data_IF_757485128011
#
_entry.id   IF_757485128011
#
_cell.length_a   1.000
_cell.length_b   1.000
_cell.length_c   1.000
_cell.angle_alpha   90.00
_cell.angle_beta   90.00
_cell.angle_gamma   90.00
#
_symmetry.space_group_name_H-M   'P 1'
#
loop_
_entity.id
_entity.type
_entity.pdbx_description
1 polymer ?
#
# COMPACT_ATOMS: atom_id res chain seq x y z
N UNK A 1 1.76 10.40 5.51
CA UNK A 1 1.76 9.41 6.47
C UNK A 1 2.19 9.94 8.31
N UNK A 2 2.84 10.96 8.46
CA UNK A 2 3.63 11.15 10.07
C UNK A 2 2.72 11.77 10.36
N UNK A 3 1.33 12.65 10.14
CA UNK A 3 0.33 12.88 10.35
C UNK A 3 -1.09 11.76 11.33
N UNK A 4 -1.04 10.96 10.09
CA UNK A 4 -1.90 9.20 10.46
C UNK A 4 -1.17 8.95 11.84
N UNK A 5 0.20 8.77 11.51
CA UNK A 5 0.70 8.05 12.71
C UNK A 5 0.17 8.80 13.97
N UNK A 6 0.84 9.77 13.91
CA UNK A 6 0.55 11.05 15.08
C UNK A 6 -1.43 10.59 15.45
N UNK A 7 -2.12 10.69 14.54
CA UNK A 7 -3.70 10.91 14.67
C UNK A 7 -4.02 9.18 15.61
N UNK A 8 -3.34 8.33 14.56
CA UNK A 8 -3.78 6.69 15.06
C UNK A 8 -2.16 5.82 15.39
N UNK A 9 -1.51 6.03 16.40
CA UNK A 9 0.06 5.45 16.52
C UNK A 9 -0.27 3.61 16.26
N UNK A 10 -1.40 2.73 16.50
CA UNK A 10 -1.32 1.43 16.23
C UNK A 10 -0.89 0.97 14.34
N UNK A 11 -1.03 1.84 13.92
CA UNK A 11 -0.91 1.94 12.38
C UNK A 11 0.63 2.31 11.79
N UNK A 12 1.42 2.30 12.77
CA UNK A 12 3.30 2.15 13.25
C UNK A 12 3.55 0.74 13.48
N UNK A 13 2.55 -0.31 13.84
CA UNK A 13 2.67 -1.07 14.57
C UNK A 13 2.42 -2.76 13.86
N UNK A 14 1.58 -2.20 12.81
CA UNK A 14 1.32 -3.47 11.84
C UNK A 14 2.17 -3.72 10.87
N UNK A 15 2.68 -5.29 10.72
CA UNK A 15 3.69 -5.46 9.49
C UNK A 15 2.82 -6.98 9.07
N UNK A 16 3.54 -7.31 8.43
CA UNK A 16 3.23 -8.35 7.66
C UNK A 16 4.26 -9.37 7.68
N UNK A 17 3.83 -10.65 7.36
CA UNK A 17 4.54 -12.04 7.46
C UNK A 17 6.27 -11.87 7.11
N UNK A 18 6.30 -10.67 6.51
CA UNK A 18 7.93 -10.33 6.04
C UNK A 18 8.50 -9.34 6.42
N UNK A 19 7.66 -9.09 7.79
CA UNK A 19 7.90 -8.23 8.69
C UNK A 19 8.09 -6.30 8.06
N UNK A 20 7.71 -6.23 6.84
CA UNK A 20 7.49 -5.13 6.26
C UNK A 20 5.89 -4.39 7.11
N UNK A 21 6.11 -3.18 6.86
CA UNK A 21 4.69 -2.21 7.03
C UNK A 21 3.55 -2.51 6.28
N UNK A 22 2.33 -2.73 6.92
CA UNK A 22 1.30 -3.25 5.72
C UNK A 22 0.57 -1.70 5.02
N UNK A 23 1.04 -0.60 5.68
CA UNK A 23 0.48 0.59 4.77
C UNK A 23 1.38 1.63 4.19
N UNK A 24 1.78 1.91 3.01
CA UNK A 24 2.74 2.35 2.65
C UNK A 24 2.24 3.43 1.41
N UNK A 25 2.95 4.87 1.87
CA UNK A 25 3.04 5.99 0.97
C UNK A 25 3.96 6.39 0.06
N UNK A 26 3.16 7.08 -1.38
CA UNK A 26 4.47 7.33 -1.93
C UNK A 26 3.74 8.73 -2.81
N UNK A 27 5.06 9.49 -3.06
CA UNK A 27 4.50 11.05 -3.83
C UNK A 27 4.92 10.92 -4.99
N UNK A 28 4.93 10.60 -6.35
CA UNK A 28 5.26 10.30 -8.03
C UNK A 28 5.59 11.48 -8.43
N UNK A 29 5.05 12.92 -8.01
CA UNK A 29 5.38 14.13 -9.05
C UNK A 29 4.77 13.71 -9.93
N UNK A 30 5.99 14.45 -10.67
CA UNK A 30 6.00 14.28 -12.09
C UNK A 30 6.26 13.30 -13.21
N UNK A 31 7.16 12.35 -12.46
CA UNK A 31 7.92 11.20 -12.69
C UNK A 31 7.29 10.06 -13.24
N UNK A 32 5.78 9.97 -13.04
CA UNK A 32 4.68 8.60 -13.48
C UNK A 32 3.43 9.33 -14.40
N UNK A 33 3.72 10.10 -15.17
CA UNK A 33 2.49 10.70 -16.08
C UNK A 33 1.69 9.43 -16.80
N UNK A 34 0.27 9.76 -16.86
CA UNK A 34 -0.40 8.56 -17.64
C UNK A 34 -0.55 9.05 -19.09
N UNK A 35 -0.63 10.61 -19.13
CA UNK A 35 -1.15 11.07 -20.25
C UNK A 35 -0.30 12.48 -19.90
N UNK A 36 0.03 13.12 -21.14
CA UNK A 36 0.81 14.13 -21.50
C UNK A 36 0.16 15.20 -20.54
N UNK A 37 1.85 15.71 -20.12
CA UNK A 37 1.58 17.15 -19.20
C UNK A 37 0.87 17.99 -20.62
N UNK A 38 1.57 18.07 -21.90
CA UNK A 38 1.14 19.35 -22.87
C UNK A 38 -0.30 20.17 -22.72
N UNK A 39 -1.58 18.88 -22.38
CA UNK A 39 -3.03 19.83 -22.43
C UNK A 39 -3.25 20.13 -21.08
N UNK A 40 -4.18 20.30 -20.79
CA UNK A 40 -4.78 21.19 -19.37
C UNK A 40 -6.08 19.33 -18.97
N UNK A 41 -6.53 18.95 -19.44
CA UNK A 41 -7.00 17.55 -19.38
C UNK A 41 -5.70 16.37 -19.04
N UNK A 42 -4.66 16.29 -19.97
CA UNK A 42 -3.37 14.98 -19.48
C UNK A 42 -2.77 15.51 -18.22
N UNK A 43 -2.61 16.73 -17.72
CA UNK A 43 -2.69 17.66 -16.35
C UNK A 43 -3.42 16.84 -15.71
N UNK A 44 -4.90 16.84 -15.70
CA UNK A 44 -5.72 17.24 -14.72
C UNK A 44 -5.81 15.22 -14.79
N UNK A 45 -5.78 14.31 -15.49
CA UNK A 45 -5.64 12.93 -15.31
C UNK A 45 -4.64 12.40 -14.76
N UNK A 46 -3.63 13.43 -14.59
CA UNK A 46 -2.05 13.10 -13.94
C UNK A 46 -2.06 13.07 -12.44
N UNK A 47 -3.52 14.41 -11.83
CA UNK A 47 -3.33 14.61 -10.70
C UNK A 47 -4.05 13.31 -10.33
N UNK A 48 -3.71 12.25 -9.84
CA UNK A 48 -4.12 11.38 -9.15
C UNK A 48 -3.61 10.76 -7.93
N UNK A 49 -4.59 9.65 -7.41
CA UNK A 49 -3.89 8.87 -6.19
C UNK A 49 -4.27 7.19 -6.27
N UNK A 50 -3.61 6.28 -6.41
CA UNK A 50 -3.18 5.21 -6.74
C UNK A 50 -3.37 4.21 -5.59
N UNK A 51 -4.43 3.89 -5.37
CA UNK A 51 -4.44 2.61 -4.14
C UNK A 51 -3.89 1.30 -4.74
N UNK A 52 -3.33 0.40 -4.08
CA UNK A 52 -2.59 -0.54 -4.41
C UNK A 52 -2.76 -1.76 -2.94
N UNK A 53 -3.84 -2.96 -3.40
CA UNK A 53 -3.77 -3.94 -2.15
C UNK A 53 -3.14 -5.04 -2.37
N UNK A 54 -1.74 -5.44 -1.71
CA UNK A 54 -0.96 -6.69 -2.06
C UNK A 54 -1.18 -7.20 -1.16
N UNK A 55 -1.63 -8.46 -1.75
CA UNK A 55 -1.58 -10.02 -0.50
C UNK A 55 -0.89 -10.75 -1.16
N UNK A 56 -0.19 -11.24 0.11
CA UNK A 56 0.90 -12.30 0.31
C UNK A 56 -0.28 -13.91 0.59
N UNK A 57 -0.52 -14.50 -0.05
CA UNK A 57 -1.34 -15.64 -0.29
C UNK A 57 -0.28 -16.99 0.31
N UNK A 58 -0.60 -17.58 1.26
CA UNK A 58 -0.70 -18.16 2.32
C UNK A 58 -0.09 -19.51 1.50
N UNK A 59 1.36 -19.83 1.82
CA UNK A 59 1.91 -21.44 1.82
C UNK A 59 1.16 -22.68 2.10
N UNK A 60 1.06 -23.60 1.77
CA UNK A 60 0.16 -25.03 2.33
C UNK A 60 0.78 -25.45 3.14
N UNK A 61 2.51 -25.12 3.31
CA UNK A 61 3.15 -25.63 4.96
C UNK A 61 2.74 -24.25 5.58
N UNK A 62 2.21 -23.38 5.63
CA UNK A 62 1.81 -22.11 6.89
C UNK A 62 0.26 -22.77 6.99
N UNK A 63 -0.39 -23.70 6.01
CA UNK A 63 -1.80 -23.84 7.06
C UNK A 63 -2.08 -25.20 7.75
N UNK A 64 -0.99 -26.02 7.91
CA UNK A 64 -0.92 -27.30 8.17
C UNK A 64 -1.04 -26.93 9.92
N UNK A 65 -0.32 -25.44 10.67
CA UNK A 65 -0.29 -25.36 11.55
C UNK A 65 -0.88 -23.64 12.51
N UNK A 66 -1.59 -23.32 13.27
CA UNK A 66 -2.40 -24.68 14.61
C UNK A 66 -3.32 -24.33 14.11
N UNK A 67 -3.95 -24.47 13.02
CA UNK A 67 -5.47 -24.70 13.00
C UNK A 67 -6.14 -25.81 12.84
N UNK A 68 -5.40 -26.72 13.32
CA UNK A 68 -5.65 -28.35 13.04
C UNK A 68 -5.67 -29.00 14.44
N UNK A 69 -6.30 -28.23 15.68
CA UNK A 69 -6.75 -28.78 16.68
C UNK A 69 -8.26 -28.35 17.34
N UNK A 70 -9.02 -28.69 17.31
CA UNK A 70 -10.17 -29.42 18.27
C UNK A 70 -11.33 -30.12 17.20
#
# INVERSE_FOLDING_TARGET
YRLMVEKTPVLSRYYNISGEPIISFSGYGEDRPVETNSTSLGRSSNRRTDIRIVMDSPKIADIEGPFTAQ
#
